data_IF_010598144827
#
_entry.id   IF_010598144827
#
_cell.length_a   1.000
_cell.length_b   1.000
_cell.length_c   1.000
_cell.angle_alpha   90.00
_cell.angle_beta   90.00
_cell.angle_gamma   90.00
#
_symmetry.space_group_name_H-M   'P 1'
#
loop_
_entity.id
_entity.type
_entity.pdbx_description
1 polymer ?
#
# COMPACT_ATOMS: atom_id res chain seq x y z
N UNK A 1 -10.05 -11.87 -9.61
CA UNK A 1 -8.94 -11.20 -9.20
C UNK A 1 -8.06 -11.84 -7.88
N UNK A 2 -8.57 -12.54 -6.90
CA UNK A 2 -8.11 -12.66 -5.01
C UNK A 2 -7.57 -13.81 -5.27
N UNK A 3 -7.38 -15.18 -6.05
CA UNK A 3 -7.06 -16.56 -5.87
C UNK A 3 -5.36 -16.50 -6.15
N UNK A 4 -4.41 -15.19 -5.89
CA UNK A 4 -3.44 -15.97 -5.79
C UNK A 4 -2.46 -14.60 -4.98
N UNK A 5 -1.93 -13.30 -6.22
CA UNK A 5 -0.85 -12.37 -5.02
C UNK A 5 -2.80 -11.46 -4.46
N UNK A 6 -3.38 -11.27 -4.59
CA UNK A 6 -4.59 -10.88 -3.69
C UNK A 6 -5.51 -11.55 -2.41
N UNK A 7 -4.76 -12.80 -2.09
CA UNK A 7 -5.09 -13.45 -1.33
C UNK A 7 -4.20 -13.21 -0.61
N UNK A 8 -2.58 -13.00 -0.57
CA UNK A 8 -1.78 -13.03 0.59
C UNK A 8 -1.55 -11.41 0.79
N UNK A 9 -1.62 -11.04 -0.28
CA UNK A 9 -2.00 -8.78 0.11
C UNK A 9 -2.94 -8.48 1.18
N UNK A 10 -4.32 -9.63 0.91
CA UNK A 10 -5.52 -9.25 1.99
C UNK A 10 -5.05 -9.92 3.19
N UNK A 11 -4.23 -10.89 3.19
CA UNK A 11 -4.23 -11.67 4.41
C UNK A 11 -2.86 -10.69 5.08
N UNK A 12 -1.84 -10.17 4.52
CA UNK A 12 -0.98 -9.27 5.02
C UNK A 12 -1.92 -8.35 5.88
N UNK A 13 -2.92 -7.37 4.97
CA UNK A 13 -3.51 -6.10 5.55
C UNK A 13 -4.77 -6.48 6.68
N UNK A 14 -5.15 -8.04 6.40
CA UNK A 14 -5.95 -8.16 7.85
C UNK A 14 -4.78 -8.18 9.07
N UNK A 15 -3.35 -8.66 8.75
CA UNK A 15 -2.56 -8.90 9.70
C UNK A 15 -2.14 -7.95 10.92
N UNK A 16 -2.24 -6.39 9.99
CA UNK A 16 -1.72 -5.52 10.58
C UNK A 16 -2.70 -4.43 11.29
N UNK A 17 -3.89 -5.48 11.49
CA UNK A 17 -4.92 -4.55 12.49
C UNK A 17 -5.45 -3.27 12.52
N UNK A 18 -4.95 -2.66 11.34
CA UNK A 18 -5.33 -1.36 10.89
C UNK A 18 -6.52 -0.99 10.80
N UNK A 19 -6.94 -0.35 11.80
CA UNK A 19 -7.87 1.17 11.88
C UNK A 19 -7.91 2.11 11.06
N UNK A 20 -9.46 2.57 10.76
CA UNK A 20 -9.37 3.40 9.51
C UNK A 20 -8.85 4.90 9.93
N UNK A 21 -8.37 5.41 9.25
CA UNK A 21 -7.03 6.68 9.60
C UNK A 21 -6.05 6.56 10.05
N UNK A 22 -5.24 5.19 10.64
CA UNK A 22 -4.03 4.89 10.34
C UNK A 22 -3.24 4.98 9.28
N UNK A 23 -1.76 5.55 9.33
CA UNK A 23 -1.06 5.16 7.97
C UNK A 23 -0.68 3.46 7.43
N UNK A 24 -0.69 3.32 6.31
CA UNK A 24 -0.06 2.04 5.93
C UNK A 24 0.90 2.09 4.81
N UNK A 25 1.88 1.12 4.76
CA UNK A 25 3.26 1.24 4.00
C UNK A 25 2.74 -0.20 3.43
N UNK A 26 3.13 0.56 2.04
CA UNK A 26 3.49 -0.77 1.09
C UNK A 26 4.26 -1.23 0.56
N UNK A 27 5.35 -2.11 0.42
CA UNK A 27 6.73 -2.23 0.25
C UNK A 27 6.93 -3.36 -1.37
N UNK A 28 7.42 -2.63 -2.25
CA UNK A 28 7.54 -3.17 -3.26
C UNK A 28 5.87 -3.46 -4.39
N UNK A 29 6.31 -2.86 -5.15
CA UNK A 29 4.46 -2.17 -5.79
C UNK A 29 4.25 -2.76 -7.24
N UNK A 30 4.24 -4.55 -7.15
CA UNK A 30 4.15 -5.60 -8.18
C UNK A 30 2.52 -5.86 -8.77
N UNK A 31 2.42 -6.98 -8.80
CA UNK A 31 1.35 -7.77 -8.93
C UNK A 31 0.42 -7.98 -8.10
N UNK A 32 0.79 -7.75 -6.99
CA UNK A 32 -0.21 -8.18 -5.33
C UNK A 32 -0.33 -6.82 -4.97
N UNK A 33 0.74 -5.90 -4.81
CA UNK A 33 0.49 -4.55 -4.20
C UNK A 33 -0.59 -3.65 -4.51
N UNK A 34 -1.09 -3.61 -6.10
CA UNK A 34 -2.02 -2.96 -6.87
C UNK A 34 -3.20 -3.30 -6.41
N UNK A 35 -3.39 -4.90 -6.38
CA UNK A 35 -4.98 -5.38 -5.70
C UNK A 35 -5.49 -4.40 -3.88
N UNK A 36 -3.48 -4.84 -3.55
CA UNK A 36 -3.78 -4.36 -1.93
C UNK A 36 -3.97 -2.84 -1.92
N UNK A 37 -3.52 -2.37 -2.53
CA UNK A 37 -4.12 -0.69 -2.57
C UNK A 37 -5.58 -0.18 -2.80
N UNK A 38 -6.28 -0.72 -3.54
CA UNK A 38 -7.39 -0.46 -4.47
C UNK A 38 -8.45 -0.78 -2.69
N UNK A 39 -7.77 -2.36 -2.50
CA UNK A 39 -9.05 -3.01 -1.36
C UNK A 39 -8.69 -2.20 -0.04
N UNK A 40 -7.01 -1.65 0.11
CA UNK A 40 -7.10 -0.99 1.58
C UNK A 40 -8.00 0.26 1.40
N UNK A 41 -7.90 1.30 0.32
CA UNK A 41 -8.54 2.53 0.09
C UNK A 41 -9.99 2.61 0.16
N UNK A 42 -10.79 0.36 -0.31
CA UNK A 42 -12.19 0.48 0.15
C UNK A 42 -12.81 0.13 1.48
N UNK A 43 -11.69 -0.60 2.39
CA UNK A 43 -11.95 -0.70 3.62
C UNK A 43 -11.32 0.42 4.33
N UNK A 44 -10.75 1.08 4.34
CA UNK A 44 -9.86 2.29 5.54
C UNK A 44 -9.84 3.35 4.49
N UNK A 45 -10.95 4.16 3.48
CA UNK A 45 -11.05 5.45 3.02
C UNK A 45 -10.55 6.09 3.47
N UNK A 46 -10.31 6.47 4.70
CA UNK A 46 -9.82 7.65 5.35
C UNK A 46 -8.01 7.38 5.92
N UNK A 47 -7.36 6.05 5.59
CA UNK A 47 -6.10 5.77 5.81
C UNK A 47 -5.20 5.60 3.90
N UNK A 48 -4.33 6.99 4.73
CA UNK A 48 -3.15 7.44 3.70
C UNK A 48 -2.28 6.15 3.22
N UNK A 49 -2.02 5.72 2.58
CA UNK A 49 -1.31 4.48 1.69
C UNK A 49 -0.10 5.62 1.14
N UNK A 50 1.37 4.57 1.68
CA UNK A 50 2.64 5.42 1.45
C UNK A 50 3.45 4.03 0.47
N UNK A 51 3.46 4.25 -0.61
CA UNK A 51 3.90 3.16 -1.39
C UNK A 51 5.98 3.46 -1.34
N UNK A 52 7.00 2.08 -1.45
CA UNK A 52 7.97 2.44 -1.60
C UNK A 52 8.36 1.02 -2.85
N UNK A 53 9.25 1.78 -3.78
CA UNK A 53 9.12 1.25 -5.21
C UNK A 53 10.37 1.29 -5.77
N UNK A 54 10.96 0.40 -7.12
CA UNK A 54 12.45 0.99 -6.87
C UNK A 54 11.65 1.42 -8.51
N UNK A 55 11.03 0.99 -9.16
CA UNK A 55 10.78 1.70 -10.80
C UNK A 55 9.90 2.94 -9.96
N UNK A 56 10.26 3.91 -11.25
CA UNK A 56 9.33 5.15 -10.97
C UNK A 56 8.15 5.30 -12.02
N UNK A 57 7.81 4.23 -12.77
CA UNK A 57 7.06 3.70 -13.43
C UNK A 57 5.62 2.88 -12.13
N UNK A 58 5.93 2.42 -11.51
CA UNK A 58 5.87 1.91 -10.06
C UNK A 58 5.17 2.85 -9.25
N UNK A 59 5.56 3.69 -9.15
CA UNK A 59 5.75 5.03 -8.29
C UNK A 59 4.72 5.62 -8.41
N UNK A 60 4.49 5.90 -10.08
CA UNK A 60 3.70 6.64 -10.47
C UNK A 60 2.19 6.43 -10.39
N UNK A 61 2.39 4.76 -10.70
CA UNK A 61 0.62 3.83 -10.99
C UNK A 61 0.53 3.90 -9.70
N UNK A 62 1.45 3.84 -8.18
CA UNK A 62 0.84 4.02 -7.01
C UNK A 62 0.27 4.71 -6.74
N UNK A 63 0.45 6.10 -7.26
CA UNK A 63 -0.17 7.54 -7.05
C UNK A 63 -1.37 7.62 -7.57
N UNK A 64 -1.71 6.87 -9.42
CA UNK A 64 -3.01 7.26 -9.97
C UNK A 64 -3.40 6.03 -8.64
N UNK A 65 -3.23 4.84 -8.49
CA UNK A 65 -4.18 3.87 -7.45
C UNK A 65 -4.36 4.70 -6.39
N UNK A 66 -4.13 6.59 -5.72
CA UNK A 66 -4.64 6.50 -4.62
C UNK A 66 -3.30 6.70 -3.67
N UNK A 67 -2.37 6.07 -3.97
CA UNK A 67 -1.30 6.35 -2.86
C UNK A 67 -1.11 7.75 -2.39
N UNK A 68 -1.01 8.56 -1.31
CA UNK A 68 -0.47 9.59 -0.92
C UNK A 68 0.80 10.51 -1.15
N UNK A 69 1.61 9.63 -1.67
CA UNK A 69 2.76 9.43 -1.40
C UNK A 69 3.99 7.85 -2.20
N UNK A 70 4.06 8.12 -3.02
CA UNK A 70 5.10 6.91 -3.37
C UNK A 70 6.72 7.80 -3.75
N UNK A 71 7.78 6.67 -3.37
CA UNK A 71 9.14 7.15 -3.17
C UNK A 71 9.88 5.38 -3.23
N UNK A 72 11.08 5.77 -3.28
CA UNK A 72 12.15 4.85 -3.38
C UNK A 72 12.06 3.84 -2.43
N UNK A 73 13.14 2.64 -2.41
CA UNK A 73 12.89 2.01 -0.78
C UNK A 73 13.63 2.05 0.15
N UNK A 74 14.77 3.08 -0.37
CA UNK A 74 15.34 3.54 0.91
C UNK A 74 14.82 5.29 1.61
N UNK A 75 14.00 5.54 0.73
CA UNK A 75 13.30 6.96 1.23
C UNK A 75 12.54 6.93 2.69
N UNK A 76 13.32 7.74 3.38
CA UNK A 76 11.70 8.55 4.32
C UNK A 76 10.42 8.96 4.01
N UNK A 77 9.75 8.24 4.72
CA UNK A 77 8.14 8.24 4.46
C UNK A 77 7.99 9.78 5.27
N UNK A 78 7.50 10.84 4.76
CA UNK A 78 7.22 12.00 5.09
C UNK A 78 6.33 11.62 6.36
N UNK A 79 5.54 10.75 6.68
CA UNK A 79 4.76 10.48 7.72
C UNK A 79 4.99 9.25 8.56
N UNK A 80 5.01 9.38 9.73
CA UNK A 80 4.93 7.84 10.22
C UNK A 80 3.89 6.93 10.03
N UNK A 81 4.42 5.36 9.65
CA UNK A 81 3.59 4.48 9.17
C UNK A 81 3.08 3.82 10.56
N UNK A 82 1.75 3.45 10.71
CA UNK A 82 1.27 2.55 11.75
C UNK A 82 2.19 0.73 11.23
N UNK A 83 1.78 1.01 9.99
CA UNK A 83 2.51 -0.68 9.73
C UNK A 83 2.75 -0.61 8.16
N UNK A 84 3.46 -1.33 7.86
CA UNK A 84 3.95 -1.54 6.55
C UNK A 84 3.98 -3.08 6.06
N UNK A 85 3.38 -3.27 4.89
CA UNK A 85 3.54 -4.88 4.14
C UNK A 85 4.06 -5.24 2.89
#
# INVERSE_FOLDING_TARGET
PLLCAGAIGYRSLRLTNLRDGQNLGLTGFGASAHLVITMAKHQYPNSNIFVFARNEKEREFAKELGAVWAGETEAESPQKLDAII
#
